data_IF_827003592150
#
_entry.id   IF_827003592150
#
_cell.length_a   1.000
_cell.length_b   1.000
_cell.length_c   1.000
_cell.angle_alpha   90.00
_cell.angle_beta   90.00
_cell.angle_gamma   90.00
#
_symmetry.space_group_name_H-M   'P 1'
#
loop_
_entity.id
_entity.type
_entity.pdbx_description
1 polymer ?
#
# COMPACT_ATOMS: atom_id res chain seq x y z
N UNK A 1 -14.90 -8.64 9.37
CA UNK A 1 -13.68 -9.33 8.94
C UNK A 1 -12.29 -9.10 8.93
N UNK A 2 -11.11 -9.36 9.49
CA UNK A 2 -9.89 -8.54 9.30
C UNK A 2 -9.16 -8.87 7.88
N UNK A 3 -9.49 -9.59 6.84
CA UNK A 3 -9.58 -9.56 5.21
C UNK A 3 -9.84 -8.24 4.76
N UNK A 4 -11.05 -7.41 4.99
CA UNK A 4 -11.68 -6.46 4.32
C UNK A 4 -10.86 -5.39 4.79
N UNK A 5 -10.38 -5.02 6.35
CA UNK A 5 -9.67 -4.48 6.79
C UNK A 5 -8.64 -3.86 6.63
N UNK A 6 -8.12 -5.42 5.82
CA UNK A 6 -6.61 -5.12 5.42
C UNK A 6 -6.13 -5.07 3.75
N UNK A 7 -7.29 -4.89 3.19
CA UNK A 7 -7.87 -4.32 1.97
C UNK A 7 -7.77 -3.39 1.78
N UNK A 8 -8.59 -2.71 2.71
CA UNK A 8 -9.17 -1.31 2.64
C UNK A 8 -8.50 -0.21 3.48
N UNK A 9 -7.35 -0.54 4.31
CA UNK A 9 -6.04 0.07 4.42
C UNK A 9 -5.61 0.62 3.64
N UNK A 10 -5.42 0.17 1.90
CA UNK A 10 -4.63 1.03 1.04
C UNK A 10 -5.58 2.01 0.59
N UNK A 11 -7.39 1.79 1.00
CA UNK A 11 -7.81 2.86 -0.36
C UNK A 11 -8.00 4.20 0.64
N UNK A 12 -6.66 4.62 1.30
CA UNK A 12 -6.66 6.48 1.53
C UNK A 12 -6.24 7.23 0.53
N UNK A 13 -7.76 7.74 0.36
CA UNK A 13 -7.24 8.83 -0.54
C UNK A 13 -7.27 10.57 0.19
N UNK A 14 -6.79 11.20 -0.54
CA UNK A 14 -6.60 13.09 -0.16
C UNK A 14 -7.97 13.40 0.11
N UNK A 15 -8.71 12.53 -0.32
CA UNK A 15 -10.67 13.18 -0.41
C UNK A 15 -11.33 12.51 0.48
N UNK A 16 -11.58 13.34 1.95
CA UNK A 16 -11.65 13.04 3.07
C UNK A 16 -13.53 12.35 3.17
N UNK A 17 -14.43 12.73 1.50
CA UNK A 17 -15.34 12.13 1.88
C UNK A 17 -15.47 11.19 1.26
N UNK A 18 -14.77 10.22 -0.02
CA UNK A 18 -14.30 8.99 -0.48
C UNK A 18 -13.88 8.25 0.67
N UNK A 19 -12.69 8.85 1.50
CA UNK A 19 -12.42 7.72 3.06
C UNK A 19 -14.07 7.49 3.70
N UNK A 20 -14.47 8.77 3.83
CA UNK A 20 -15.65 8.27 5.06
C UNK A 20 -16.63 7.46 4.04
N UNK A 21 -16.54 7.66 2.86
CA UNK A 21 -17.98 6.79 2.28
C UNK A 21 -17.16 5.32 2.52
N UNK A 22 -15.64 4.59 2.24
CA UNK A 22 -15.67 3.77 1.81
C UNK A 22 -15.45 3.40 3.64
N UNK A 23 -14.94 3.80 4.47
CA UNK A 23 -14.89 3.39 5.76
C UNK A 23 -16.63 3.30 6.62
N UNK A 24 -17.34 4.17 6.24
CA UNK A 24 -19.04 3.83 6.11
C UNK A 24 -19.48 2.39 5.61
N UNK A 25 -19.06 2.01 4.51
CA UNK A 25 -19.52 0.58 3.73
C UNK A 25 -18.74 -0.53 4.42
N UNK A 26 -17.41 -0.34 4.86
CA UNK A 26 -16.74 -1.51 5.93
C UNK A 26 -17.58 -1.58 7.05
N UNK A 27 -17.83 -0.66 7.82
CA UNK A 27 -18.61 -0.14 9.19
C UNK A 27 -19.89 -0.99 8.66
N UNK A 28 -20.59 -0.39 7.74
CA UNK A 28 -22.09 -1.44 7.46
C UNK A 28 -21.64 -2.55 6.90
N UNK A 29 -20.85 -3.19 6.63
CA UNK A 29 -20.26 -4.76 6.32
C UNK A 29 -19.73 -5.83 7.29
N UNK A 30 -19.53 -5.12 8.43
CA UNK A 30 -19.20 -5.76 9.18
C UNK A 30 -20.26 -5.54 10.55
N UNK A 31 -21.11 -4.62 10.25
CA UNK A 31 -22.46 -4.77 11.14
C UNK A 31 -23.59 -6.12 10.76
N UNK A 32 -23.52 -5.99 9.47
CA UNK A 32 -23.96 -7.14 8.65
C UNK A 32 -23.48 -8.72 9.05
N UNK A 33 -22.46 -8.49 9.17
CA UNK A 33 -21.60 -10.00 9.46
C UNK A 33 -21.90 -10.15 11.07
N UNK A 34 -22.29 -8.94 11.98
CA UNK A 34 -22.92 -9.23 12.93
C UNK A 34 -21.64 -9.20 14.06
N UNK A 35 -20.32 -8.54 13.28
CA UNK A 35 -19.58 -8.14 14.11
C UNK A 35 -18.80 -6.72 14.10
N UNK A 36 -18.36 -6.08 14.80
CA UNK A 36 -17.77 -5.04 15.63
C UNK A 36 -16.70 -4.25 14.72
N UNK A 37 -15.83 -3.49 13.91
CA UNK A 37 -15.33 -2.91 13.19
C UNK A 37 -13.80 -2.82 13.93
N UNK A 38 -14.20 -2.61 15.28
CA UNK A 38 -13.01 -2.48 16.35
C UNK A 38 -12.67 -3.75 17.40
N UNK A 39 -13.23 -4.84 16.65
CA UNK A 39 -13.15 -5.71 17.71
C UNK A 39 -11.74 -6.07 18.80
N UNK A 40 -11.61 -5.87 19.58
CA UNK A 40 -10.04 -6.12 20.13
C UNK A 40 -9.43 -7.29 19.59
N UNK A 41 -10.54 -8.63 19.78
CA UNK A 41 -9.75 -10.26 18.96
C UNK A 41 -9.05 -9.77 18.06
N UNK A 42 -9.31 -9.29 16.76
CA UNK A 42 -8.72 -8.54 15.08
C UNK A 42 -8.16 -7.34 15.07
N UNK A 43 -8.37 -6.49 16.09
CA UNK A 43 -7.66 -4.95 15.77
C UNK A 43 -6.73 -4.73 17.40
N UNK A 44 -5.45 -4.31 16.81
CA UNK A 44 -4.80 -3.50 17.75
C UNK A 44 -5.42 -1.86 18.10
N UNK A 45 -5.81 -1.59 16.74
CA UNK A 45 -5.79 0.11 16.85
C UNK A 45 -7.53 0.21 16.33
N UNK A 46 -8.44 1.17 16.15
CA UNK A 46 -9.44 1.70 16.00
C UNK A 46 -9.35 1.79 14.30
N UNK A 47 -10.26 0.98 13.65
CA UNK A 47 -10.76 1.36 12.05
C UNK A 47 -10.93 2.02 11.90
N UNK A 48 -10.03 2.96 10.88
CA UNK A 48 -9.71 4.73 10.21
C UNK A 48 -9.29 4.30 8.70
N UNK A 49 -10.11 4.91 7.76
CA UNK A 49 -9.37 5.19 6.48
C UNK A 49 -8.87 6.64 6.43
N UNK A 50 -7.39 6.49 6.49
CA UNK A 50 -7.02 8.04 5.97
C UNK A 50 -6.02 8.33 5.12
N UNK A 51 -5.85 9.17 4.61
CA UNK A 51 -3.98 9.08 3.53
C UNK A 51 -3.37 9.52 4.82
N UNK A 52 -2.35 8.54 4.91
CA UNK A 52 -0.77 9.00 5.64
C UNK A 52 -0.10 9.12 4.43
N UNK A 53 0.89 10.00 4.74
CA UNK A 53 1.96 10.02 3.89
C UNK A 53 3.51 9.64 4.49
N UNK A 54 3.44 9.08 5.95
CA UNK A 54 4.03 8.09 6.60
C UNK A 54 4.64 6.92 6.08
N UNK A 55 6.07 6.48 5.39
CA UNK A 55 6.41 5.51 5.00
C UNK A 55 5.53 4.00 5.94
N UNK A 56 5.56 3.97 7.37
CA UNK A 56 4.40 2.70 8.07
C UNK A 56 3.36 2.94 7.83
N UNK A 57 2.20 3.85 7.67
CA UNK A 57 0.81 4.60 7.53
C UNK A 57 0.54 4.31 6.00
N UNK A 58 1.26 4.70 5.24
CA UNK A 58 1.00 4.90 3.57
C UNK A 58 0.36 3.65 2.86
N UNK A 59 -0.85 4.40 2.10
CA UNK A 59 -1.45 3.30 1.35
C UNK A 59 -0.67 3.27 -0.16
N UNK A 60 -1.70 2.17 -0.26
CA UNK A 60 -1.27 1.35 -2.10
C UNK A 60 -2.28 1.78 -3.16
N UNK A 61 -3.51 2.89 -2.65
CA UNK A 61 -4.73 2.61 -3.50
C UNK A 61 -4.71 2.32 -4.99
N UNK A 62 -3.63 3.17 -5.68
CA UNK A 62 -3.22 2.98 -6.98
C UNK A 62 -2.93 1.59 -7.56
N UNK A 63 -2.36 0.83 -6.80
CA UNK A 63 -1.70 -0.13 -7.22
C UNK A 63 -2.77 -1.50 -7.12
N UNK A 64 -3.40 -1.12 -5.58
CA UNK A 64 -4.65 -1.85 -5.42
C UNK A 64 -5.71 -1.82 -6.42
N UNK A 65 -6.31 -0.44 -6.93
CA UNK A 65 -7.20 -0.53 -8.01
C UNK A 65 -6.63 -0.45 -9.06
N UNK A 66 -5.28 -0.53 -9.41
CA UNK A 66 -4.97 -1.59 -10.93
C UNK A 66 -4.95 -2.84 -11.17
N UNK A 67 -4.99 -3.66 -9.81
CA UNK A 67 -4.82 -5.17 -9.53
C UNK A 67 -6.67 -5.53 -11.11
N UNK A 68 -7.78 -4.99 -9.97
CA UNK A 68 -9.00 -5.45 -10.56
C UNK A 68 -9.05 -4.75 -12.32
N UNK A 69 -8.83 -3.53 -12.66
CA UNK A 69 -8.83 -2.94 -13.55
C UNK A 69 -7.90 -4.02 -14.84
N UNK A 70 -6.84 -4.24 -14.05
CA UNK A 70 -5.90 -4.99 -15.27
C UNK A 70 -6.52 -6.04 -15.74
N UNK A 71 -7.13 -7.15 -14.67
CA UNK A 71 -8.31 -8.32 -14.60
C UNK A 71 -8.81 -8.51 -15.12
N UNK A 72 -9.77 -6.79 -15.48
CA UNK A 72 -10.94 -6.85 -15.73
C UNK A 72 -10.53 -6.45 -17.47
N UNK A 73 -9.95 -5.66 -17.88
CA UNK A 73 -8.92 -5.32 -19.25
C UNK A 73 -8.28 -6.85 -19.89
N UNK A 74 -7.83 -7.49 -19.18
CA UNK A 74 -7.26 -8.63 -19.70
C UNK A 74 -8.46 -9.75 -20.15
N UNK A 75 -9.99 -9.91 -19.73
CA UNK A 75 -10.58 -10.26 -19.90
C UNK A 75 -11.82 -9.58 -20.69
N UNK A 76 -11.77 -7.96 -20.92
CA UNK A 76 -12.33 -8.04 -21.67
C UNK A 76 -11.86 -7.54 -23.70
N UNK A 77 -9.93 -8.12 -23.54
CA UNK A 77 -9.44 -8.25 -24.28
C UNK A 77 -9.50 -9.84 -24.78
N UNK A 78 -9.92 -10.76 -23.60
CA UNK A 78 -10.28 -12.20 -23.77
C UNK A 78 -11.63 -12.21 -24.82
N UNK A 79 -12.61 -11.31 -24.36
CA UNK A 79 -13.93 -11.66 -25.00
C UNK A 79 -14.05 -11.08 -26.33
N UNK A 80 -12.96 -10.07 -26.60
CA UNK A 80 -13.44 -9.03 -28.54
C UNK A 80 -12.32 -10.13 -29.06
N UNK A 81 -11.62 -11.12 -28.71
CA UNK A 81 -11.20 -11.78 -30.10
C UNK A 81 -11.49 -13.37 -29.99
N UNK A 82 -12.50 -13.53 -29.28
CA UNK A 82 -13.17 -15.17 -29.34
C UNK A 82 -12.19 -16.28 -30.39
N UNK A 83 -12.62 -15.69 -31.78
CA UNK A 83 -12.20 -15.82 -33.12
C UNK A 83 -10.24 -16.49 -33.20
N UNK A 84 -9.96 -15.14 -32.70
CA UNK A 84 -8.28 -15.15 -32.59
C UNK A 84 -7.79 -16.80 -31.90
N UNK A 85 -8.41 -16.80 -30.83
CA UNK A 85 -8.04 -17.69 -30.08
C UNK A 85 -8.18 -19.04 -30.71
N UNK A 86 -8.92 -18.95 -31.99
CA UNK A 86 -8.53 -20.49 -32.87
C UNK A 86 -7.55 -20.49 -33.81
N UNK A 87 -7.15 -19.67 -34.02
CA UNK A 87 -5.89 -19.50 -34.61
C UNK A 87 -4.48 -19.17 -34.56
N UNK A 88 -4.53 -18.64 -33.26
CA UNK A 88 -2.92 -18.39 -32.30
C UNK A 88 -3.31 -18.88 -31.02
N UNK A 89 -2.33 -20.23 -30.85
CA UNK A 89 -2.28 -20.89 -29.45
C UNK A 89 -2.50 -20.00 -28.54
N UNK A 90 -3.19 -20.34 -27.54
CA UNK A 90 -4.10 -19.50 -26.69
C UNK A 90 -2.87 -19.44 -25.49
N UNK A 91 -2.10 -17.47 -26.24
CA UNK A 91 -1.76 -17.11 -25.26
C UNK A 91 -2.72 -16.32 -23.93
N UNK A 92 -2.49 -17.68 -22.97
CA UNK A 92 -3.21 -17.13 -21.27
C UNK A 92 -2.66 -15.87 -21.17
N UNK A 93 -3.57 -14.86 -20.17
CA UNK A 93 -3.02 -14.20 -19.50
C UNK A 93 -1.84 -13.75 -18.72
N UNK A 94 -1.68 -15.10 -17.97
CA UNK A 94 -0.93 -15.70 -17.43
C UNK A 94 -0.66 -17.26 -18.01
N UNK A 95 0.56 -17.85 -18.26
CA UNK A 95 0.46 -19.32 -18.03
C UNK A 95 0.81 -19.74 -16.87
N UNK A 96 0.79 -21.34 -16.76
CA UNK A 96 0.70 -21.77 -15.41
C UNK A 96 1.33 -21.32 -14.47
N UNK A 97 2.47 -21.39 -14.93
CA UNK A 97 3.70 -20.66 -14.01
C UNK A 97 2.97 -18.87 -12.97
N UNK A 98 2.99 -18.55 -14.04
CA UNK A 98 2.31 -17.21 -13.61
C UNK A 98 0.85 -17.33 -12.63
N UNK A 99 0.15 -18.50 -13.13
CA UNK A 99 -1.29 -18.38 -12.36
C UNK A 99 -0.96 -19.47 -11.13
N UNK A 100 0.17 -19.91 -10.99
CA UNK A 100 0.58 -20.67 -9.24
C UNK A 100 0.80 -19.28 -8.92
N UNK A 101 1.90 -18.86 -8.99
CA UNK A 101 2.49 -17.48 -8.87
C UNK A 101 1.52 -16.47 -8.09
N UNK A 102 0.33 -15.92 -9.01
CA UNK A 102 -0.56 -15.37 -8.42
C UNK A 102 -1.34 -15.93 -7.29
N UNK A 103 -1.74 -17.52 -7.43
CA UNK A 103 -2.39 -17.72 -6.50
C UNK A 103 -1.37 -18.01 -5.07
N UNK A 104 -0.46 -17.91 -5.01
CA UNK A 104 0.98 -18.29 -3.78
C UNK A 104 0.50 -16.85 -3.48
N UNK A 105 0.39 -15.82 -4.26
CA UNK A 105 0.31 -14.06 -3.27
C UNK A 105 -0.95 -14.19 -2.77
N UNK A 106 -1.78 -14.53 -3.44
CA UNK A 106 -3.18 -14.34 -2.76
C UNK A 106 -3.01 -15.45 -1.77
N UNK A 107 -2.70 -16.45 -1.45
CA UNK A 107 -2.89 -17.59 -0.33
C UNK A 107 -2.07 -16.76 0.90
N UNK A 108 -0.82 -16.13 0.13
CA UNK A 108 -0.17 -15.82 1.27
C UNK A 108 -0.84 -14.50 2.03
N UNK A 109 -1.26 -13.37 0.51
CA UNK A 109 -2.53 -12.46 1.37
C UNK A 109 -3.17 -12.77 2.81
N UNK A 110 -3.85 -13.65 2.31
CA UNK A 110 -5.31 -14.43 3.03
C UNK A 110 -4.99 -14.98 4.54
N UNK A 111 -3.12 -16.02 4.26
CA UNK A 111 -2.80 -15.84 5.80
C UNK A 111 -2.01 -15.31 6.49
N UNK A 112 -1.48 -14.32 5.81
CA UNK A 112 -1.41 -12.65 6.65
C UNK A 112 -2.88 -12.02 7.32
N UNK A 113 -3.79 -12.08 6.85
CA UNK A 113 -4.93 -11.20 6.93
C UNK A 113 -5.25 -12.71 7.98
N UNK A 114 -5.29 -13.26 8.17
CA UNK A 114 -6.03 -14.19 9.31
C UNK A 114 -5.44 -14.26 10.08
N UNK A 115 -3.53 -14.48 9.94
CA UNK A 115 -2.97 -14.46 11.61
C UNK A 115 -2.59 -13.07 11.72
N UNK A 116 -2.71 -11.76 11.52
CA UNK A 116 -1.99 -10.91 11.76
C UNK A 116 -3.41 -10.33 12.46
N UNK A 117 -3.23 -9.51 13.53
CA UNK A 117 -4.29 -8.45 13.45
C UNK A 117 -4.52 -7.30 13.37
N UNK A 118 -5.47 -6.88 12.65
CA UNK A 118 -5.43 -4.99 12.11
C UNK A 118 -4.59 -4.55 13.06
N UNK A 119 -3.87 -3.63 12.47
CA UNK A 119 -3.27 -2.40 12.92
C UNK A 119 -3.21 -1.10 12.11
N UNK A 120 -2.61 0.28 12.16
CA UNK A 120 -3.16 1.26 11.33
C UNK A 120 -1.33 1.29 10.72
N UNK A 121 -0.79 0.43 10.88
CA UNK A 121 0.88 0.24 10.83
C UNK A 121 1.04 -0.94 9.62
N UNK A 122 -0.46 -1.30 9.70
CA UNK A 122 0.10 -2.43 8.65
C UNK A 122 0.03 -2.86 7.15
N UNK A 123 0.56 -1.54 6.99
CA UNK A 123 0.91 -0.74 5.18
C UNK A 123 2.16 -1.33 4.71
N UNK A 124 2.89 -1.32 6.22
CA UNK A 124 4.54 -1.31 5.87
C UNK A 124 4.68 -2.66 6.21
N UNK A 125 3.94 -3.45 6.79
CA UNK A 125 4.17 -4.89 7.04
C UNK A 125 3.62 -6.19 5.12
N UNK A 126 2.60 -5.27 4.47
CA UNK A 126 2.43 -5.28 3.56
C UNK A 126 3.07 -5.02 2.87
N UNK A 127 4.07 -4.32 2.41
CA UNK A 127 4.56 -3.64 1.35
C UNK A 127 5.10 -4.77 0.55
N UNK A 128 6.20 -5.86 1.24
CA UNK A 128 6.19 -7.09 0.27
C UNK A 128 5.25 -7.41 -0.16
N UNK A 129 4.35 -7.56 -0.10
CA UNK A 129 3.27 -8.41 -1.26
C UNK A 129 3.21 -7.53 -2.39
N UNK A 130 3.18 -6.04 -2.13
CA UNK A 130 2.88 -5.26 -3.32
C UNK A 130 4.30 -5.48 -4.34
N UNK A 131 5.26 -5.65 -3.72
CA UNK A 131 6.97 -5.88 -4.81
C UNK A 131 6.54 -7.14 -5.15
N UNK A 132 6.17 -8.41 -4.79
CA UNK A 132 6.13 -9.61 -5.34
C UNK A 132 4.73 -9.33 -6.22
N UNK A 133 3.71 -8.66 -6.42
CA UNK A 133 2.81 -8.59 -7.21
C UNK A 133 3.30 -7.44 -8.82
N UNK A 134 4.51 -6.85 -8.47
CA UNK A 134 4.84 -6.27 -9.53
C UNK A 134 5.34 -6.97 -11.15
N UNK A 135 5.94 -8.08 -10.69
CA UNK A 135 6.14 -9.16 -12.01
C UNK A 135 4.76 -9.39 -12.52
N UNK A 136 3.79 -9.48 -11.87
CA UNK A 136 2.41 -10.05 -12.79
C UNK A 136 2.01 -9.09 -13.49
N UNK A 137 2.07 -7.50 -12.85
CA UNK A 137 1.65 -6.42 -13.49
C UNK A 137 2.37 -6.23 -14.61
N UNK A 138 3.70 -6.77 -14.68
CA UNK A 138 4.58 -7.09 -15.54
C UNK A 138 4.41 -7.53 -16.72
N UNK A 139 3.91 -8.74 -16.90
CA UNK A 139 3.15 -9.81 -17.37
C UNK A 139 2.26 -9.07 -18.18
N UNK A 140 0.96 -8.41 -17.67
CA UNK A 140 -0.15 -7.45 -18.14
C UNK A 140 0.49 -6.51 -18.84
N UNK A 141 1.78 -5.41 -18.29
CA UNK A 141 1.78 -4.30 -19.04
C UNK A 141 2.13 -5.24 -20.32
N UNK A 142 2.97 -6.07 -20.55
CA UNK A 142 3.79 -6.54 -21.85
C UNK A 142 2.72 -6.59 -23.14
N UNK A 143 1.32 -7.33 -22.57
CA UNK A 143 0.43 -6.98 -23.30
C UNK A 143 -0.61 -5.74 -24.12
N UNK A 144 -0.22 -4.68 -23.28
CA UNK A 144 -0.58 -3.73 -23.82
C UNK A 144 -0.08 -2.99 -25.04
N UNK A 145 -0.80 -3.33 -26.04
CA UNK A 145 -0.28 -3.17 -27.80
C UNK A 145 0.25 -1.73 -27.62
N UNK A 146 -0.59 -0.55 -27.28
CA UNK A 146 -0.20 0.96 -27.49
C UNK A 146 0.66 1.28 -26.48
N UNK A 147 2.25 1.39 -27.34
CA UNK A 147 3.44 2.33 -26.06
C UNK A 147 3.43 3.24 -25.41
N UNK A 148 2.28 4.42 -26.23
CA UNK A 148 2.13 5.47 -25.48
C UNK A 148 1.15 5.17 -24.00
N UNK A 149 0.36 4.02 -24.21
CA UNK A 149 -0.51 4.01 -22.81
C UNK A 149 0.57 2.94 -21.91
N UNK A 150 1.46 2.47 -22.00
CA UNK A 150 2.61 1.89 -21.39
C UNK A 150 3.31 2.95 -20.47
N UNK A 151 3.64 4.23 -21.60
CA UNK A 151 4.37 5.42 -20.61
C UNK A 151 3.19 6.09 -20.09
N UNK A 152 2.16 6.12 -20.23
CA UNK A 152 1.33 7.25 -19.33
C UNK A 152 0.87 6.53 -18.31
N UNK A 153 0.99 5.25 -18.43
CA UNK A 153 0.42 4.87 -16.96
C UNK A 153 2.30 4.65 -15.98
N UNK A 154 2.96 4.34 -16.63
CA UNK A 154 4.17 4.70 -15.60
C UNK A 154 4.27 5.69 -15.37
N UNK A 155 3.93 6.94 -16.42
CA UNK A 155 4.10 8.40 -15.59
C UNK A 155 3.00 8.51 -14.40
N UNK A 156 2.03 8.02 -14.23
CA UNK A 156 1.06 7.90 -13.51
C UNK A 156 1.08 7.45 -12.49
N UNK A 157 1.97 6.50 -12.38
CA UNK A 157 2.37 5.78 -10.95
C UNK A 157 3.43 6.59 -10.40
N UNK A 158 5.06 7.06 -11.06
CA UNK A 158 5.28 7.90 -10.69
C UNK A 158 5.05 9.36 -10.18
N UNK A 159 4.19 9.86 -10.98
CA UNK A 159 3.55 10.99 -10.04
C UNK A 159 2.91 10.54 -9.03
N UNK A 160 1.87 9.76 -8.75
CA UNK A 160 1.20 9.08 -7.67
C UNK A 160 2.38 9.03 -6.38
N UNK A 161 3.68 8.76 -6.51
CA UNK A 161 4.74 8.52 -5.74
C UNK A 161 5.00 9.94 -5.14
N UNK A 162 4.74 10.82 -5.84
CA UNK A 162 5.90 11.38 -6.00
C UNK A 162 5.74 12.45 -4.21
N UNK A 163 4.24 13.18 -3.71
CA UNK A 163 3.94 12.87 -2.49
C UNK A 163 4.53 12.53 -1.54
N UNK A 164 4.65 11.04 -1.85
CA UNK A 164 5.65 10.06 -0.82
C UNK A 164 6.85 10.58 -0.60
N UNK A 165 7.44 10.60 -1.34
CA UNK A 165 8.64 10.68 -1.55
C UNK A 165 9.44 12.32 -1.20
N UNK A 166 8.58 13.18 -1.79
CA UNK A 166 9.05 14.91 -1.19
C UNK A 166 8.43 15.20 -0.27
N UNK A 167 7.19 14.80 0.30
CA UNK A 167 6.47 15.52 1.39
C UNK A 167 6.03 14.48 2.83
N UNK A 168 7.11 13.69 2.92
CA UNK A 168 6.99 12.19 3.97
C UNK A 168 7.32 13.06 5.28
N UNK A 169 6.08 12.81 6.35
CA UNK A 169 6.61 14.14 7.28
C UNK A 169 7.42 13.77 8.08
N UNK A 170 7.71 12.31 8.29
CA UNK A 170 9.45 11.93 8.79
C UNK A 170 10.23 12.06 8.26
N UNK A 171 10.59 12.12 6.86
CA UNK A 171 11.74 12.95 6.24
C UNK A 171 11.42 13.28 5.47
N UNK A 172 11.00 14.99 5.63
CA UNK A 172 10.22 15.63 4.00
C UNK A 172 11.56 16.24 3.44
N UNK A 173 11.77 16.04 2.34
CA UNK A 173 12.60 16.61 1.02
C UNK A 173 12.16 18.26 0.99
N UNK A 174 11.10 18.12 1.11
CA UNK A 174 10.82 19.31 0.27
C UNK A 174 9.96 20.06 1.51
N UNK A 175 9.93 21.36 2.37
CA UNK A 175 9.04 22.71 3.19
C UNK A 175 7.43 21.35 3.14
N UNK A 176 7.07 21.12 3.56
CA UNK A 176 5.50 20.91 3.61
C UNK A 176 4.04 21.39 5.01
N UNK A 177 3.38 21.95 4.42
CA UNK A 177 2.34 22.31 5.46
C UNK A 177 2.82 23.47 6.42
N UNK A 178 3.80 24.75 6.19
CA UNK A 178 4.47 25.34 6.94
C UNK A 178 5.57 24.71 8.06
N UNK A 179 5.57 23.18 7.40
CA UNK A 179 6.89 23.22 8.54
C UNK A 179 7.94 23.27 7.92
N UNK A 180 9.00 24.06 7.90
CA UNK A 180 9.81 24.15 7.12
C UNK A 180 11.88 23.12 7.23
N UNK A 181 11.18 22.10 8.38
CA UNK A 181 12.19 21.26 8.45
C UNK A 181 12.26 20.08 7.08
N UNK A 182 13.23 19.68 6.94
CA UNK A 182 13.72 18.73 5.91
C UNK A 182 14.78 18.16 6.10
N UNK A 183 15.31 17.23 5.23
CA UNK A 183 16.40 16.25 5.40
C UNK A 183 17.39 17.22 5.16
N UNK A 184 17.80 18.67 4.70
CA UNK A 184 18.65 19.14 4.58
C UNK A 184 18.98 20.01 5.77
N UNK A 185 17.98 20.31 6.08
CA UNK A 185 18.34 21.61 6.94
C UNK A 185 17.92 21.27 8.73
N UNK A 186 18.07 20.01 8.99
CA UNK A 186 17.20 19.22 10.01
C UNK A 186 18.16 18.63 10.73
N UNK A 187 19.11 18.75 11.64
CA UNK A 187 19.97 17.53 12.27
C UNK A 187 19.51 16.43 11.59
N UNK A 188 20.15 15.20 11.91
CA UNK A 188 19.54 13.99 11.83
C UNK A 188 19.18 13.09 13.32
N UNK A 189 19.57 13.79 14.17
CA UNK A 189 19.01 12.90 15.68
C UNK A 189 17.44 13.57 15.76
N UNK A 190 17.09 15.08 15.28
CA UNK A 190 16.12 15.86 15.51
C UNK A 190 14.88 14.53 14.09
N UNK A 191 15.22 14.42 13.06
CA UNK A 191 14.51 13.31 12.00
C UNK A 191 14.25 12.06 12.71
N UNK A 192 15.18 11.64 13.48
CA UNK A 192 15.07 10.52 13.84
C UNK A 192 13.59 10.48 14.94
N UNK A 193 13.88 11.12 15.85
CA UNK A 193 12.71 11.01 16.49
C UNK A 193 11.56 12.23 16.27
N UNK A 194 10.85 12.69 15.43
CA UNK A 194 10.11 13.17 14.87
C UNK A 194 9.04 12.64 15.14
N UNK A 195 9.12 11.70 15.18
CA UNK A 195 7.70 10.72 15.11
C UNK A 195 7.46 10.56 16.56
N UNK A 196 8.47 10.12 17.72
CA UNK A 196 8.36 9.35 19.16
C UNK A 196 9.17 10.96 19.91
N UNK A 197 8.69 12.19 20.04
CA UNK A 197 9.91 12.95 20.45
C UNK A 197 9.81 12.93 21.83
N UNK A 198 8.79 11.95 22.61
CA UNK A 198 8.64 11.62 23.66
C UNK A 198 10.01 10.39 24.29
N UNK A 199 10.50 10.12 23.32
CA UNK A 199 11.47 8.92 23.55
C UNK A 199 13.35 9.30 23.26
N UNK A 200 13.34 10.67 22.84
CA UNK A 200 14.59 11.32 22.43
C UNK A 200 15.44 11.69 23.57
N UNK A 201 14.73 12.09 24.77
CA UNK A 201 15.79 12.53 25.52
C UNK A 201 16.25 11.20 26.68
N UNK A 202 15.60 10.20 26.68
CA UNK A 202 16.23 9.04 26.78
C UNK A 202 17.02 8.45 26.40
N UNK A 203 17.47 8.49 24.81
CA UNK A 203 18.04 7.89 24.07
C UNK A 203 19.62 8.27 24.12
N UNK A 204 19.08 9.94 23.90
CA UNK A 204 20.55 10.72 24.74
C UNK A 204 21.23 10.56 25.52
N UNK A 205 20.53 10.51 26.93
CA UNK A 205 21.25 10.11 27.73
C UNK A 205 21.89 9.01 27.91
N UNK A 206 21.15 8.24 27.15
CA UNK A 206 21.96 6.59 27.25
C UNK A 206 23.34 7.07 26.09
N UNK A 207 23.13 7.48 24.98
CA UNK A 207 23.97 7.23 24.04
C UNK A 207 25.29 8.50 24.93
N UNK A 208 24.82 9.78 25.97
CA UNK A 208 26.20 10.44 26.77
C UNK A 208 26.26 9.37 27.42
N UNK A 209 25.80 8.65 28.61
CA UNK A 209 26.51 7.65 29.09
C UNK A 209 27.52 6.46 28.73
N UNK A 210 26.79 6.15 27.39
CA UNK A 210 27.77 4.82 26.69
C UNK A 210 28.86 5.36 26.33
N UNK A 211 29.06 6.90 25.68
CA UNK A 211 30.32 7.64 25.01
C UNK A 211 31.06 8.00 26.72
N UNK A 212 30.64 8.07 27.72
CA UNK A 212 31.42 7.87 29.00
C UNK A 212 32.50 6.63 29.38
N UNK A 213 31.78 5.69 29.12
CA UNK A 213 32.16 4.40 29.26
C UNK A 213 33.05 3.71 28.25
N UNK A 214 33.31 4.93 27.27
CA UNK A 214 34.47 4.45 26.34
C UNK A 214 33.61 2.90 25.21
N UNK A 215 32.81 2.83 25.03
CA UNK A 215 31.73 1.64 24.45
C UNK A 215 31.72 2.27 23.31
#
# INVERSE_FOLDING_TARGET
SNLVRNLTLHLGTPYGIINGNVQKAVEALHTWMGQAVDDPATTLDAYRIKRYLTEDRAGNPWQLLALPLFGLFGWLIGLKYPLLRLARRRRRLLDREGQLYALALAAAFLLFAVLYKWQSTGSRLQLPWFVLLAPLIGLVWERLEKTWLRYAIAVFFLAAALPHIFTNPSRPLLPFRGDPQTLWNTPRQELYFRNFPEVQAGYQSLALALAQTGC
#
